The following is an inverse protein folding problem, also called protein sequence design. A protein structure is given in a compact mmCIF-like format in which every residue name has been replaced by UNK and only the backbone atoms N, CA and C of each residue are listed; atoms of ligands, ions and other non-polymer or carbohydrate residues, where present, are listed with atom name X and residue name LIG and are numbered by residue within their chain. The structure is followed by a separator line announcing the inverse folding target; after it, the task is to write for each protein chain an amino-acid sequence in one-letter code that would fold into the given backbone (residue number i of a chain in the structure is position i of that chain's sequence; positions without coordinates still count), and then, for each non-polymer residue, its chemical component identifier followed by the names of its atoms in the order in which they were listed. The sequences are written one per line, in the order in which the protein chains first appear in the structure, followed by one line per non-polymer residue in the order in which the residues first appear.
data_IF_245439247013
#
_entry.id   IF_245439247013
#
_cell.length_a   1.000
_cell.length_b   1.000
_cell.length_c   1.000
_cell.angle_alpha   90.00
_cell.angle_beta   90.00
_cell.angle_gamma   90.00
#
_symmetry.space_group_name_H-M   'P 1'
#
loop_
_entity.id
_entity.type
_entity.pdbx_description
1 polymer ?
#
# COMPACT_ATOMS: atom_id res chain seq x y z
N UNK A 1 -7.19 -26.44 25.84
CA UNK A 1 -7.28 -24.96 25.92
C UNK A 1 -5.95 -24.09 26.00
N UNK A 2 -5.66 -23.41 24.47
CA UNK A 2 -4.63 -22.90 23.70
C UNK A 2 -5.28 -21.40 23.47
N UNK A 3 -5.29 -20.44 24.90
CA UNK A 3 -5.15 -19.10 24.61
C UNK A 3 -4.36 -18.57 23.41
N UNK A 4 -5.08 -18.57 22.47
CA UNK A 4 -4.92 -17.62 21.53
C UNK A 4 -4.38 -16.29 22.05
N UNK A 5 -2.83 -16.26 21.93
CA UNK A 5 -2.27 -14.84 21.97
C UNK A 5 -2.65 -14.08 21.04
N UNK A 6 -3.24 -13.28 21.48
CA UNK A 6 -3.36 -11.70 20.64
C UNK A 6 -1.77 -11.53 20.25
N UNK A 7 -1.43 -11.50 19.08
CA UNK A 7 -0.46 -11.22 18.78
C UNK A 7 -0.01 -9.55 18.97
N UNK A 8 -0.21 -9.14 19.58
CA UNK A 8 0.31 -8.00 19.86
C UNK A 8 1.66 -8.33 19.28
N UNK A 9 2.05 -8.24 17.62
CA UNK A 9 3.14 -8.21 17.40
C UNK A 9 3.74 -6.81 17.36
N UNK A 10 4.39 -6.68 18.16
CA UNK A 10 5.51 -5.42 18.56
C UNK A 10 5.93 -5.37 17.20
N UNK A 11 6.29 -4.36 16.61
CA UNK A 11 6.69 -4.13 15.72
C UNK A 11 8.05 -4.03 16.00
N UNK A 12 8.98 -4.98 15.68
CA UNK A 12 9.87 -5.90 16.35
C UNK A 12 10.85 -4.91 15.46
N UNK A 13 11.95 -4.28 16.33
CA UNK A 13 12.99 -3.37 15.91
C UNK A 13 13.78 -4.38 14.65
N UNK A 14 14.24 -3.15 13.57
CA UNK A 14 15.21 -3.84 12.77
C UNK A 14 16.55 -3.15 12.98
N UNK A 15 17.95 -4.10 13.05
CA UNK A 15 19.61 -3.27 13.36
C UNK A 15 19.90 -4.08 11.68
N UNK A 16 19.93 -2.71 11.17
CA UNK A 16 20.55 -3.01 9.27
C UNK A 16 21.90 -2.46 9.36
N UNK A 17 22.82 -3.31 8.98
CA UNK A 17 24.32 -2.87 8.36
C UNK A 17 24.02 -1.82 7.56
N UNK A 18 25.08 -0.49 7.53
CA UNK A 18 24.65 0.48 6.75
C UNK A 18 26.30 0.90 6.64
N UNK A 19 27.07 2.15 5.24
CA UNK A 19 28.45 2.20 4.93
C UNK A 19 28.87 2.21 6.04
N UNK A 20 28.79 3.43 6.98
CA UNK A 20 29.84 3.59 8.54
C UNK A 20 29.25 3.35 9.36
N UNK A 21 28.36 2.57 10.00
CA UNK A 21 27.75 1.77 10.91
C UNK A 21 26.54 0.74 10.86
N UNK A 22 25.49 1.30 11.42
CA UNK A 22 24.21 0.75 11.75
C UNK A 22 23.19 1.64 11.86
N UNK A 23 22.50 1.48 11.58
CA UNK A 23 20.83 1.96 11.43
C UNK A 23 20.14 0.83 12.52
N UNK A 24 19.34 1.86 13.06
CA UNK A 24 18.29 0.96 14.20
C UNK A 24 17.04 1.90 13.65
N UNK A 25 16.05 0.83 13.44
CA UNK A 25 14.52 1.31 13.19
C UNK A 25 14.19 0.31 13.97
N UNK A 26 13.20 1.52 14.86
CA UNK A 26 12.22 1.17 15.82
C UNK A 26 11.22 1.69 15.60
N UNK A 27 9.99 0.73 16.40
CA UNK A 27 8.51 1.55 15.91
C UNK A 27 8.77 2.94 16.32
N UNK A 28 9.27 3.77 17.47
CA UNK A 28 9.43 4.96 17.64
C UNK A 28 9.77 6.01 16.89
N UNK A 29 11.02 5.36 15.92
CA UNK A 29 11.80 6.62 14.98
C UNK A 29 13.24 5.80 14.51
N UNK A 30 14.27 6.22 14.08
CA UNK A 30 15.90 5.94 13.66
C UNK A 30 16.61 6.15 14.12
N UNK A 31 17.45 5.30 14.30
CA UNK A 31 18.66 6.06 15.13
C UNK A 31 20.35 5.35 14.10
N UNK A 32 21.10 6.29 14.41
CA UNK A 32 22.32 5.97 13.90
C UNK A 32 23.23 5.27 14.68
N UNK A 33 23.84 4.09 14.47
CA UNK A 33 24.72 3.31 15.73
C UNK A 33 26.02 2.79 15.31
N UNK A 34 27.41 3.26 16.05
CA UNK A 34 28.65 2.73 15.61
C UNK A 34 29.00 1.45 16.31
N UNK A 35 29.52 0.55 15.41
CA UNK A 35 30.00 -0.97 15.91
C UNK A 35 30.19 -0.95 17.52
N UNK A 36 30.43 0.37 17.76
CA UNK A 36 30.98 -0.45 19.53
C UNK A 36 29.09 -0.07 20.17
N UNK A 37 28.38 0.31 20.01
CA UNK A 37 26.84 -0.11 20.66
C UNK A 37 26.21 -1.44 20.45
N UNK A 38 26.89 -2.31 19.93
CA UNK A 38 26.68 -3.84 19.67
C UNK A 38 27.72 -4.46 20.35
N UNK A 39 26.79 -5.69 20.50
CA UNK A 39 27.65 -7.08 20.94
C UNK A 39 28.01 -7.55 19.89
N UNK A 40 29.39 -8.42 20.25
CA UNK A 40 30.27 -9.54 19.06
C UNK A 40 28.77 -10.08 18.30
N UNK A 41 27.68 -10.35 19.25
CA UNK A 41 26.67 -11.29 18.54
C UNK A 41 25.31 -10.42 17.72
N UNK A 42 26.14 -9.25 17.11
CA UNK A 42 24.98 -8.29 16.60
C UNK A 42 24.10 -7.60 17.01
N UNK A 43 24.00 -7.98 18.24
CA UNK A 43 22.64 -7.65 19.14
C UNK A 43 23.31 -6.02 19.67
N UNK A 44 22.19 -5.38 20.31
CA UNK A 44 22.47 -4.10 21.17
C UNK A 44 22.96 -4.25 22.68
N UNK A 45 23.78 -3.66 23.11
CA UNK A 45 24.56 -3.32 24.62
C UNK A 45 23.27 -3.08 25.15
N UNK A 46 22.93 -3.94 26.74
CA UNK A 46 22.16 -3.46 27.27
C UNK A 46 21.90 -2.09 27.73
N UNK A 47 23.29 -1.09 27.46
CA UNK A 47 23.04 0.16 27.62
C UNK A 47 22.45 1.32 26.72
N UNK A 48 22.68 0.76 25.31
CA UNK A 48 22.20 1.56 24.49
C UNK A 48 21.27 1.06 24.33
N UNK A 49 20.40 -0.32 24.67
CA UNK A 49 18.97 -0.41 24.32
C UNK A 49 18.38 0.26 25.11
N UNK A 50 18.77 0.65 26.49
CA UNK A 50 17.78 1.59 27.93
C UNK A 50 17.98 2.76 27.23
N UNK A 51 19.42 3.36 26.78
CA UNK A 51 18.93 5.14 26.12
C UNK A 51 18.30 5.23 24.76
N UNK A 52 18.32 3.72 23.97
CA UNK A 52 17.24 4.08 23.14
C UNK A 52 15.82 3.99 23.35
N UNK A 53 15.25 2.96 24.82
CA UNK A 53 14.24 3.16 24.95
C UNK A 53 13.76 4.58 25.46
N UNK A 54 14.49 4.72 26.69
CA UNK A 54 14.15 6.33 27.61
C UNK A 54 13.97 7.57 26.53
N UNK A 55 14.52 7.25 25.33
CA UNK A 55 14.31 8.13 23.62
C UNK A 55 13.02 7.77 22.98
N UNK A 56 12.34 7.01 23.74
CA UNK A 56 10.92 6.22 23.40
C UNK A 56 11.13 5.72 21.66
N UNK A 57 12.53 5.38 21.31
CA UNK A 57 12.44 4.54 19.93
C UNK A 57 11.58 3.01 20.01
N UNK A 58 11.42 2.64 21.06
CA UNK A 58 10.79 1.36 20.93
C UNK A 58 9.52 1.49 21.28
N UNK A 59 8.85 3.27 21.17
CA UNK A 59 7.54 3.64 21.66
C UNK A 59 6.46 3.04 20.42
N UNK A 60 5.48 2.29 20.71
CA UNK A 60 4.58 2.03 19.63
C UNK A 60 3.69 3.14 20.18
N UNK A 61 2.70 3.96 19.31
CA UNK A 61 2.16 5.05 19.15
C UNK A 61 0.65 4.02 19.01
N UNK A 62 -0.20 3.97 19.23
CA UNK A 62 -1.38 3.23 18.76
C UNK A 62 -2.04 4.28 17.99
N UNK A 63 -2.91 3.79 17.02
CA UNK A 63 -3.66 4.59 15.67
C UNK A 63 -4.79 5.30 16.80
N UNK A 64 -4.88 6.16 16.65
CA UNK A 64 -6.29 6.58 17.50
C UNK A 64 -7.82 6.69 16.07
N UNK A 65 -7.12 5.80 14.96
CA UNK A 65 -8.15 6.26 13.82
C UNK A 65 -8.53 4.66 13.11
N UNK A 66 -10.03 4.26 12.75
CA UNK A 66 -10.26 3.38 11.93
C UNK A 66 -9.52 3.23 10.61
N UNK A 67 -9.09 2.27 10.56
CA UNK A 67 -8.56 2.19 9.22
C UNK A 67 -9.65 1.59 8.05
N UNK A 68 -10.50 1.95 7.12
CA UNK A 68 -11.26 1.71 6.00
C UNK A 68 -10.72 1.81 5.13
N UNK A 69 -10.79 0.52 3.84
CA UNK A 69 -10.89 0.34 3.04
C UNK A 69 -12.17 0.16 2.47
N UNK A 70 -12.59 0.69 1.16
CA UNK A 70 -13.85 0.49 0.74
C UNK A 70 -12.92 0.35 -0.85
N UNK A 71 -13.73 -0.91 -1.73
CA UNK A 71 -13.83 -0.80 -2.88
C UNK A 71 -15.09 -0.24 -3.40
N UNK A 72 -14.86 0.96 -4.72
CA UNK A 72 -16.44 1.40 -4.69
C UNK A 72 -17.11 0.92 -6.30
N UNK A 73 -15.86 0.29 -6.93
CA UNK A 73 -16.33 -0.51 -7.70
C UNK A 73 -15.60 -1.83 -8.10
N UNK A 74 -15.68 -2.90 -8.45
CA UNK A 74 -14.76 -4.20 -8.79
C UNK A 74 -14.34 -4.45 -10.44
N UNK A 75 -15.53 -3.63 -11.02
CA UNK A 75 -14.89 -3.41 -12.63
C UNK A 75 -13.82 -2.75 -12.53
N UNK A 76 -13.42 -3.05 -13.48
CA UNK A 76 -12.02 -2.25 -13.99
C UNK A 76 -12.45 -2.45 -15.90
N UNK A 77 -11.42 -1.01 -15.94
CA UNK A 77 -11.18 -0.51 -17.29
C UNK A 77 -9.57 -1.10 -18.34
N UNK A 78 -9.27 -1.74 -17.53
CA UNK A 78 -8.08 -2.01 -18.17
C UNK A 78 -8.09 -3.73 -17.83
N UNK A 79 -6.91 -4.12 -18.44
CA UNK A 79 -6.77 -5.90 -18.33
C UNK A 79 -5.11 -5.84 -18.25
N UNK A 80 -4.51 -5.52 -16.96
CA UNK A 80 -3.20 -5.88 -16.32
C UNK A 80 -3.02 -7.56 -16.34
N UNK A 81 -2.08 -8.18 -16.73
CA UNK A 81 -2.41 -9.84 -16.69
C UNK A 81 -1.76 -10.66 -15.52
N UNK A 82 -0.81 -9.32 -14.42
CA UNK A 82 -0.97 -9.34 -12.63
C UNK A 82 -2.16 -9.19 -12.21
N UNK A 83 -3.09 -8.56 -12.46
CA UNK A 83 -4.24 -7.98 -11.84
C UNK A 83 -4.73 -9.79 -11.21
N UNK A 84 -4.73 -9.50 -9.74
CA UNK A 84 -5.23 -10.24 -8.46
C UNK A 84 -7.10 -10.03 -8.37
N UNK A 85 -7.38 -9.13 -9.42
CA UNK A 85 -9.03 -8.60 -8.83
C UNK A 85 -9.80 -8.84 -10.61
N UNK A 86 -9.15 -8.96 -11.67
CA UNK A 86 -9.77 -8.43 -12.79
C UNK A 86 -8.87 -9.88 -13.57
N UNK A 87 -7.98 -10.45 -13.43
CA UNK A 87 -7.80 -11.44 -14.22
C UNK A 87 -8.54 -12.31 -15.12
N UNK A 88 -7.99 -12.80 -16.35
CA UNK A 88 -9.01 -13.11 -17.35
C UNK A 88 -9.11 -14.52 -16.78
N UNK A 89 -10.01 -15.15 -16.66
CA UNK A 89 -9.62 -16.84 -17.10
C UNK A 89 -9.02 -17.00 -18.05
N UNK A 90 -7.99 -18.17 -17.70
CA UNK A 90 -7.39 -19.22 -18.95
C UNK A 90 -8.33 -19.95 -19.12
N UNK A 91 -8.18 -20.58 -20.40
CA UNK A 91 -9.05 -21.47 -20.94
C UNK A 91 -8.25 -23.34 -19.83
N UNK A 92 -7.74 -23.31 -19.39
CA UNK A 92 -7.61 -24.65 -18.58
C UNK A 92 -8.25 -24.17 -16.96
N UNK A 93 -8.74 -23.14 -16.37
CA UNK A 93 -9.08 -22.80 -15.44
C UNK A 93 -8.23 -22.76 -14.48
N UNK A 94 -7.22 -22.60 -14.76
CA UNK A 94 -6.06 -22.71 -12.99
C UNK A 94 -5.77 -20.98 -12.51
N UNK A 95 -6.23 -19.90 -13.17
CA UNK A 95 -6.90 -19.15 -12.24
C UNK A 95 -8.19 -18.62 -11.75
N UNK A 96 -7.87 -17.93 -10.58
CA UNK A 96 -9.14 -17.90 -9.93
C UNK A 96 -10.31 -17.25 -10.57
N UNK A 97 -11.32 -17.32 -10.00
CA UNK A 97 -12.77 -17.08 -11.13
C UNK A 97 -12.72 -15.15 -10.79
N UNK A 98 -13.05 -14.91 -11.74
CA UNK A 98 -13.52 -13.27 -12.20
C UNK A 98 -13.88 -12.69 -11.25
N UNK A 99 -14.11 -11.88 -10.06
CA UNK A 99 -14.99 -10.80 -8.89
C UNK A 99 -16.13 -10.68 -9.95
N UNK A 100 -17.17 -10.81 -9.35
CA UNK A 100 -18.38 -10.37 -9.85
C UNK A 100 -18.39 -8.72 -9.87
N UNK A 101 -19.08 -8.14 -10.85
CA UNK A 101 -19.01 -6.83 -11.27
C UNK A 101 -19.99 -5.87 -10.66
N UNK A 102 -19.31 -5.48 -9.26
CA UNK A 102 -20.54 -4.74 -8.48
C UNK A 102 -20.28 -3.48 -8.21
N UNK A 103 -20.80 -2.31 -7.86
CA UNK A 103 -20.46 -1.04 -7.62
C UNK A 103 -21.36 -0.93 -6.47
N UNK A 104 -20.63 0.12 -5.56
CA UNK A 104 -21.02 0.90 -4.53
C UNK A 104 -22.25 1.45 -4.22
N UNK A 105 -23.33 1.57 -3.57
CA UNK A 105 -24.49 2.29 -3.47
C UNK A 105 -25.00 3.37 -2.22
N UNK A 106 -25.51 3.95 -2.45
CA UNK A 106 -26.28 4.84 -1.25
C UNK A 106 -26.09 4.14 -0.16
N UNK A 107 -27.43 2.78 0.16
CA UNK A 107 -27.49 2.04 0.84
C UNK A 107 -26.50 1.25 1.57
N UNK A 108 -25.37 0.82 0.76
CA UNK A 108 -24.40 0.14 1.11
C UNK A 108 -23.41 1.37 1.72
N UNK A 109 -23.27 2.49 1.47
CA UNK A 109 -22.24 3.74 2.17
C UNK A 109 -22.84 3.83 3.57
N UNK A 110 -24.24 3.83 3.83
CA UNK A 110 -24.79 4.05 5.17
C UNK A 110 -24.62 2.55 6.28
N UNK A 111 -24.76 1.32 5.57
CA UNK A 111 -24.42 0.61 5.87
C UNK A 111 -22.82 0.38 6.66
N UNK A 112 -22.09 0.62 5.87
CA UNK A 112 -20.95 0.41 5.76
C UNK A 112 -20.30 1.68 7.35
N UNK A 113 -20.51 3.37 7.18
CA UNK A 113 -20.59 4.36 7.73
C UNK A 113 -20.76 3.93 9.51
N UNK A 114 -22.12 3.34 9.48
CA UNK A 114 -22.80 2.65 10.55
C UNK A 114 -22.03 1.47 11.25
N UNK A 115 -21.53 1.37 10.33
CA UNK A 115 -20.33 -0.09 11.05
C UNK A 115 -19.03 0.43 11.52
N UNK A 116 -18.78 1.47 10.93
CA UNK A 116 -17.92 2.16 11.02
C UNK A 116 -17.69 3.03 12.26
N UNK A 117 -18.78 3.88 13.00
CA UNK A 117 -19.12 4.05 14.12
C UNK A 117 -19.27 3.33 15.21
N UNK A 118 -20.09 2.19 15.07
CA UNK A 118 -19.85 1.13 15.98
C UNK A 118 -18.47 0.71 16.57
N UNK A 119 -17.22 0.22 15.00
CA UNK A 119 -16.60 -0.09 15.53
C UNK A 119 -15.55 0.75 16.38
N UNK A 120 -15.27 2.19 15.91
CA UNK A 120 -15.01 3.44 16.48
C UNK A 120 -15.40 3.41 18.22
N UNK A 121 -16.36 2.92 18.78
CA UNK A 121 -17.42 3.23 19.89
C UNK A 121 -16.24 1.99 20.65
N UNK A 122 -16.67 0.91 19.83
CA UNK A 122 -16.47 -0.30 20.99
C UNK A 122 -14.59 -0.31 21.14
N UNK A 123 -13.67 0.27 20.21
CA UNK A 123 -12.17 0.40 20.33
C UNK A 123 -11.91 1.45 20.39
N UNK A 124 -12.52 2.65 20.98
CA UNK A 124 -12.27 3.93 21.70
C UNK A 124 -11.45 4.82 20.77
N UNK A 125 -11.98 4.67 19.34
CA UNK A 125 -11.64 5.35 18.45
C UNK A 125 -11.93 6.36 17.63
N UNK A 126 -11.36 7.81 17.69
CA UNK A 126 -12.38 9.18 17.15
C UNK A 126 -12.00 9.36 15.72
N UNK A 127 -10.97 8.94 14.92
CA UNK A 127 -10.74 9.66 13.71
C UNK A 127 -10.81 8.02 12.92
N UNK A 128 -11.52 8.56 11.37
CA UNK A 128 -10.98 7.64 10.73
C UNK A 128 -10.32 7.54 9.29
N UNK A 129 -9.55 7.08 8.26
CA UNK A 129 -8.33 6.68 7.79
C UNK A 129 -8.85 6.12 6.99
N UNK A 130 -9.44 6.96 5.28
CA UNK A 130 -10.34 5.94 4.28
C UNK A 130 -9.27 5.53 3.26
N UNK A 131 -9.51 4.23 2.85
CA UNK A 131 -8.94 3.88 0.96
C UNK A 131 -9.65 3.76 0.60
N UNK A 132 -9.85 4.73 -0.68
CA UNK A 132 -10.43 4.62 -1.77
C UNK A 132 -10.14 3.33 -2.85
N UNK A 133 -10.95 2.34 -3.20
CA UNK A 133 -10.17 1.45 -3.93
C UNK A 133 -11.60 0.32 -4.53
N UNK A 134 -10.40 -0.52 -5.25
CA UNK A 134 -11.91 -1.14 -6.09
C UNK A 134 -10.44 -1.96 -7.58
N UNK A 135 -11.80 -2.22 -8.57
CA UNK A 135 -11.12 -2.50 -9.98
C UNK A 135 -10.61 -1.30 -10.56
N UNK A 136 -11.41 0.10 -10.60
CA UNK A 136 -11.31 1.03 -10.72
C UNK A 136 -12.28 1.94 -10.24
N UNK A 137 -11.87 2.71 -9.00
CA UNK A 137 -12.94 3.54 -8.19
C UNK A 137 -13.66 4.42 -9.26
N UNK A 138 -12.56 5.27 -9.76
CA UNK A 138 -13.44 5.90 -10.74
C UNK A 138 -14.50 6.00 -11.99
N UNK A 139 -14.77 4.12 -12.30
CA UNK A 139 -15.63 3.83 -12.74
C UNK A 139 -17.24 4.25 -12.12
N UNK A 140 -16.98 4.66 -11.06
CA UNK A 140 -18.24 5.03 -9.68
C UNK A 140 -17.93 6.46 -8.92
N UNK A 141 -17.70 7.63 -9.50
CA UNK A 141 -17.22 8.58 -9.41
C UNK A 141 -18.54 9.06 -8.65
N UNK A 142 -20.02 8.62 -8.84
CA UNK A 142 -20.82 9.35 -7.70
C UNK A 142 -20.51 8.70 -5.86
N UNK A 143 -20.36 7.11 -6.32
CA UNK A 143 -19.87 6.61 -5.05
C UNK A 143 -18.61 6.79 -3.86
N UNK A 144 -17.81 7.07 -4.83
CA UNK A 144 -16.40 7.95 -4.18
C UNK A 144 -16.76 9.09 -3.74
N UNK A 145 -17.70 10.34 -4.45
CA UNK A 145 -17.60 11.83 -3.37
C UNK A 145 -18.82 11.26 -2.33
N UNK A 146 -19.86 10.50 -2.75
CA UNK A 146 -21.08 10.54 -1.74
C UNK A 146 -20.19 9.73 -0.27
N UNK A 147 -19.06 9.04 -0.54
CA UNK A 147 -18.61 8.11 0.92
C UNK A 147 -17.16 9.25 1.41
N UNK A 148 -16.86 9.94 0.70
CA UNK A 148 -16.11 11.20 1.29
C UNK A 148 -16.79 12.08 2.21
N UNK A 149 -18.03 12.66 1.59
CA UNK A 149 -18.55 13.17 2.23
C UNK A 149 -19.32 13.00 3.25
N UNK A 150 -20.17 11.35 3.36
CA UNK A 150 -20.55 11.10 4.63
C UNK A 150 -19.61 10.55 5.57
N UNK A 151 -18.12 10.20 5.43
CA UNK A 151 -17.11 9.98 6.07
C UNK A 151 -16.40 11.51 6.91
N UNK A 152 -16.86 12.10 6.33
CA UNK A 152 -16.62 13.55 7.51
C UNK A 152 -17.36 13.71 8.54
N UNK A 153 -18.28 13.05 8.67
CA UNK A 153 -19.26 12.66 9.72
C UNK A 153 -18.56 11.85 11.09
N UNK A 154 -17.79 10.84 10.28
CA UNK A 154 -17.16 10.18 11.54
C UNK A 154 -15.65 10.18 11.46
N UNK A 155 -15.51 11.24 11.80
CA UNK A 155 -13.75 11.75 12.14
C UNK A 155 -12.90 11.62 10.63
N UNK A 156 -12.94 11.77 9.67
CA UNK A 156 -12.05 11.65 8.68
C UNK A 156 -11.11 12.36 8.60
N UNK A 157 -9.49 11.39 9.22
CA UNK A 157 -8.49 12.39 8.71
C UNK A 157 -7.46 12.47 7.82
N UNK A 158 -7.59 11.66 7.15
CA UNK A 158 -7.23 11.28 5.49
C UNK A 158 -7.95 10.50 4.61
N UNK A 159 -7.51 10.88 3.62
CA UNK A 159 -8.15 9.71 2.64
C UNK A 159 -7.51 9.98 1.41
N UNK A 160 -7.46 8.54 1.05
CA UNK A 160 -6.16 8.41 -0.42
C UNK A 160 -7.32 7.35 -1.54
N UNK A 161 -6.54 7.78 -2.54
CA UNK A 161 -7.55 6.45 -3.37
C UNK A 161 -6.57 6.02 -4.56
N UNK A 162 -6.56 4.96 -4.47
CA UNK A 162 -5.46 3.67 -5.32
C UNK A 162 -6.51 3.94 -6.96
N UNK A 163 -5.97 4.71 -7.88
CA UNK A 163 -6.83 4.42 -9.31
C UNK A 163 -5.75 3.73 -10.50
N UNK A 164 -6.14 3.49 -11.33
CA UNK A 164 -5.34 3.68 -12.60
C UNK A 164 -5.01 5.08 -13.34
N UNK A 165 -5.76 5.75 -13.24
CA UNK A 165 -5.12 7.73 -13.49
C UNK A 165 -6.53 7.62 -14.57
N UNK A 166 -6.70 6.19 -15.24
CA UNK A 166 -7.22 6.85 -16.38
C UNK A 166 -8.47 7.83 -17.16
N UNK A 167 -9.29 8.47 -15.65
CA UNK A 167 -10.75 8.76 -15.56
C UNK A 167 -10.35 9.81 -14.62
N UNK A 168 -9.08 10.12 -13.87
CA UNK A 168 -8.69 11.37 -12.74
C UNK A 168 -8.99 12.53 -14.05
N UNK A 169 -9.43 13.42 -14.05
CA UNK A 169 -9.27 14.97 -14.63
C UNK A 169 -9.31 15.61 -13.25
N UNK A 170 -8.68 16.94 -13.89
CA UNK A 170 -8.83 17.91 -12.98
C UNK A 170 -10.66 18.27 -12.26
N UNK A 171 -11.43 17.99 -13.50
CA UNK A 171 -12.84 18.49 -12.64
C UNK A 171 -12.87 17.37 -11.56
N UNK A 172 -12.37 15.95 -11.54
CA UNK A 172 -12.96 14.76 -10.68
C UNK A 172 -12.18 15.23 -9.38
N UNK A 173 -10.69 15.46 -9.82
CA UNK A 173 -9.74 15.61 -8.41
C UNK A 173 -10.06 16.87 -7.80
N UNK A 174 -11.09 17.94 -7.76
CA UNK A 174 -10.88 19.06 -7.75
C UNK A 174 -12.31 18.92 -6.60
N UNK A 175 -13.51 18.04 -7.14
CA UNK A 175 -14.69 17.54 -6.42
C UNK A 175 -13.79 17.00 -4.93
N UNK A 176 -13.23 15.91 -5.24
CA UNK A 176 -12.76 14.67 -4.23
C UNK A 176 -12.27 15.79 -3.32
N UNK A 177 -11.16 16.49 -4.16
CA UNK A 177 -10.13 17.21 -2.57
C UNK A 177 -10.95 17.96 -2.44
N UNK A 178 -12.09 18.79 -2.40
CA UNK A 178 -12.95 19.77 -1.51
C UNK A 178 -13.60 18.63 -0.67
N UNK A 179 -14.24 17.62 -0.48
CA UNK A 179 -13.77 16.11 0.33
C UNK A 179 -13.60 15.78 1.16
N UNK A 180 -12.34 15.98 1.03
CA UNK A 180 -11.35 15.33 2.18
C UNK A 180 -9.88 14.26 1.16
N UNK A 181 -10.20 14.30 0.17
CA UNK A 181 -9.08 13.51 -0.75
C UNK A 181 -7.66 14.31 -0.78
N UNK A 182 -7.13 13.39 0.04
CA UNK A 182 -5.66 13.72 0.15
C UNK A 182 -4.46 13.16 -0.57
N UNK A 183 -4.49 11.98 -1.05
CA UNK A 183 -3.49 11.69 -2.43
C UNK A 183 -4.41 10.96 -2.82
N UNK A 184 -3.44 10.46 -4.31
CA UNK A 184 -3.65 9.67 -5.31
C UNK A 184 -2.41 8.34 -5.48
N UNK A 185 -2.84 7.12 -4.92
CA UNK A 185 -1.85 6.47 -5.60
C UNK A 185 -1.69 5.66 -7.20
N UNK A 186 -1.12 6.16 -8.14
CA UNK A 186 -1.26 5.64 -9.03
C UNK A 186 -0.06 4.90 -9.92
N UNK A 187 -0.40 3.53 -10.32
CA UNK A 187 0.51 3.03 -10.62
C UNK A 187 0.80 2.60 -12.11
N UNK A 188 2.39 2.54 -12.20
CA UNK A 188 3.66 2.75 -13.47
C UNK A 188 4.06 1.38 -13.67
N UNK A 189 4.17 1.25 -14.59
CA UNK A 189 4.71 -0.45 -15.33
C UNK A 189 5.92 -0.22 -16.04
N UNK A 190 7.10 0.42 -15.48
CA UNK A 190 8.00 0.90 -16.39
C UNK A 190 7.85 2.01 -17.53
N UNK A 191 8.59 1.97 -18.66
CA UNK A 191 8.59 3.30 -19.44
C UNK A 191 7.45 2.92 -20.51
N UNK A 192 6.76 3.92 -21.20
CA UNK A 192 6.18 4.01 -22.05
C UNK A 192 5.76 2.98 -22.74
N UNK A 193 6.85 2.15 -23.23
CA UNK A 193 6.63 1.07 -24.41
C UNK A 193 5.92 -0.19 -23.72
N UNK A 194 6.87 -0.15 -22.20
CA UNK A 194 6.60 -1.43 -21.44
C UNK A 194 5.24 -1.22 -20.74
N UNK A 195 5.10 0.23 -19.86
CA UNK A 195 3.78 0.13 -19.49
C UNK A 195 2.45 0.19 -19.86
N UNK A 196 2.04 0.74 -21.41
CA UNK A 196 1.65 -0.06 -22.45
C UNK A 196 1.29 -0.79 -22.90
N UNK A 197 2.13 -2.25 -22.81
CA UNK A 197 1.54 -3.20 -22.98
C UNK A 197 1.28 -3.88 -22.25
N UNK A 198 1.62 -3.54 -20.64
CA UNK A 198 1.17 -4.21 -19.11
C UNK A 198 -0.07 -3.56 -18.98
N UNK A 199 -0.27 -2.43 -18.89
CA UNK A 199 -1.42 -1.61 -18.43
C UNK A 199 -2.41 -1.31 -19.88
N UNK A 200 -3.00 -2.04 -20.53
CA UNK A 200 -3.60 -1.84 -21.51
C UNK A 200 -5.20 -1.53 -21.47
N UNK A 201 -6.30 -0.61 -22.55
CA UNK A 201 -7.46 -0.98 -21.81
C UNK A 201 -7.93 -1.74 -22.52
N UNK A 202 -9.23 -2.19 -22.01
CA UNK A 202 -9.61 -3.24 -22.85
C UNK A 202 -10.48 -3.12 -24.22
N UNK A 203 -10.35 -1.45 -24.47
CA UNK A 203 -10.64 -1.51 -25.55
C UNK A 203 -9.27 -0.63 -26.65
N UNK A 204 -8.41 -1.24 -25.95
CA UNK A 204 -6.87 -1.47 -26.88
C UNK A 204 -6.92 0.26 -26.46
N UNK A 205 -4.82 0.19 -27.02
CA UNK A 205 -4.75 1.34 -26.77
C UNK A 205 -3.78 1.72 -25.24
N UNK A 206 -2.99 2.70 -25.69
CA UNK A 206 -1.83 3.00 -24.32
C UNK A 206 -2.37 4.11 -23.19
N UNK A 207 -1.79 3.75 -22.00
CA UNK A 207 -2.42 4.27 -21.42
C UNK A 207 -1.34 5.61 -20.39
N UNK A 208 0.11 4.99 -21.14
CA UNK A 208 1.15 6.41 -19.98
C UNK A 208 0.37 8.31 -19.95
N UNK A 209 0.62 8.10 -21.29
CA UNK A 209 0.66 9.78 -21.88
C UNK A 209 -0.58 10.25 -20.57
N UNK A 210 -1.69 9.76 -21.19
CA UNK A 210 -2.90 10.09 -20.19
C UNK A 210 -3.11 10.23 -19.13
N UNK A 211 -2.27 9.25 -18.33
CA UNK A 211 -2.45 9.30 -16.89
C UNK A 211 -1.26 10.31 -16.17
N UNK A 212 -0.09 10.60 -17.41
CA UNK A 212 1.36 11.52 -16.68
C UNK A 212 -0.06 12.63 -16.86
N UNK A 213 -0.59 13.25 -17.72
CA UNK A 213 -1.46 14.37 -18.48
C UNK A 213 -2.48 14.38 -16.74
N UNK A 214 -2.90 13.46 -17.42
CA UNK A 214 -4.11 13.38 -15.68
C UNK A 214 -3.34 13.92 -14.31
N UNK A 215 -2.51 13.46 -13.97
CA UNK A 215 -1.61 13.86 -13.16
C UNK A 215 -1.27 15.22 -12.92
N UNK A 216 -0.17 15.98 -14.16
CA UNK A 216 -0.50 17.00 -14.11
C UNK A 216 -1.36 17.33 -13.84
N UNK A 217 -2.21 17.70 -14.07
CA UNK A 217 -3.67 18.43 -14.52
C UNK A 217 -4.35 18.50 -12.76
N UNK A 218 -4.16 17.65 -12.08
CA UNK A 218 -4.76 17.29 -11.14
C UNK A 218 -3.66 18.29 -10.20
N UNK A 219 -2.59 18.10 -9.79
CA UNK A 219 -1.56 18.90 -9.15
C UNK A 219 -1.78 20.58 -9.33
N UNK A 220 -1.53 20.70 -10.88
CA UNK A 220 -1.91 21.83 -10.93
C UNK A 220 -3.24 22.98 -9.99
N UNK A 221 -4.52 21.61 -10.94
CA UNK A 221 -5.57 22.06 -10.08
C UNK A 221 -5.84 21.63 -8.69
N UNK A 222 -5.18 21.45 -7.60
CA UNK A 222 -5.39 21.01 -6.27
C UNK A 222 -4.17 20.81 -5.17
N UNK A 223 -4.24 20.61 -4.08
CA UNK A 223 -3.29 20.35 -3.38
C UNK A 223 -3.13 18.73 -2.99
N UNK A 224 -4.10 18.03 -3.86
CA UNK A 224 -4.02 16.52 -3.56
C UNK A 224 -2.41 16.06 -4.18
N UNK A 225 -1.67 15.15 -3.47
CA UNK A 225 -0.53 14.44 -3.48
C UNK A 225 -0.63 13.71 -4.31
N UNK A 226 0.39 13.05 -5.34
CA UNK A 226 0.37 12.14 -6.19
C UNK A 226 1.17 10.93 -5.25
N UNK A 227 1.10 10.20 -5.27
CA UNK A 227 1.79 8.67 -4.74
C UNK A 227 2.27 7.46 -6.07
N UNK A 228 3.34 7.47 -6.61
CA UNK A 228 3.37 6.90 -7.51
C UNK A 228 4.03 5.32 -7.48
N UNK A 229 3.57 4.44 -7.53
CA UNK A 229 3.77 3.05 -6.95
C UNK A 229 4.26 2.94 -8.50
N UNK A 230 5.36 2.35 -8.67
CA UNK A 230 6.31 1.42 -10.11
C UNK A 230 6.72 -0.05 -9.58
N UNK A 231 6.06 -0.33 -10.27
CA UNK A 231 5.67 -2.23 -10.18
C UNK A 231 7.20 -2.44 -10.95
N UNK A 232 7.82 -3.04 -10.44
CA UNK A 232 8.77 -3.76 -11.26
C UNK A 232 8.82 -5.19 -11.06
N UNK A 233 8.91 -5.73 -12.56
CA UNK A 233 8.92 -7.01 -12.88
C UNK A 233 10.05 -7.36 -14.27
N UNK A 234 10.12 -8.55 -14.55
CA UNK A 234 10.99 -8.87 -15.82
C UNK A 234 10.56 -8.57 -16.91
N UNK A 235 9.43 -8.17 -17.23
CA UNK A 235 9.15 -7.54 -18.41
C UNK A 235 9.56 -5.82 -18.46
N UNK A 236 9.60 -5.13 -17.98
CA UNK A 236 9.90 -3.49 -17.44
C UNK A 236 11.29 -3.41 -16.45
N UNK A 237 11.96 -4.43 -15.82
CA UNK A 237 13.35 -3.96 -15.41
C UNK A 237 14.29 -3.05 -15.86
N UNK A 238 14.19 -3.27 -17.38
CA UNK A 238 15.18 -2.35 -17.72
C UNK A 238 15.07 -1.34 -18.57
N UNK A 239 13.61 -0.37 -18.24
CA UNK A 239 12.72 0.50 -18.28
C UNK A 239 12.76 1.38 -17.42
N UNK A 240 13.01 1.16 -16.13
CA UNK A 240 12.68 1.73 -14.80
C UNK A 240 13.34 2.92 -14.65
N UNK A 241 14.69 3.07 -14.96
CA UNK A 241 15.79 4.13 -15.47
C UNK A 241 15.32 5.31 -16.14
N UNK A 242 14.70 5.18 -17.45
CA UNK A 242 14.08 5.85 -18.44
C UNK A 242 12.31 6.58 -17.68
N UNK A 243 12.01 5.82 -17.23
CA UNK A 243 10.68 5.69 -16.75
C UNK A 243 10.77 7.12 -15.73
N UNK A 244 11.85 7.25 -14.54
CA UNK A 244 11.97 7.99 -13.63
C UNK A 244 12.31 9.21 -14.18
N UNK A 245 13.48 9.18 -15.09
CA UNK A 245 13.38 10.55 -16.10
C UNK A 245 12.29 11.07 -16.51
N UNK A 246 12.03 10.39 -17.08
CA UNK A 246 10.02 10.83 -17.69
C UNK A 246 8.90 11.34 -16.77
N UNK A 247 9.20 10.71 -15.79
CA UNK A 247 7.88 11.02 -14.89
C UNK A 247 8.37 12.48 -14.10
N UNK A 248 9.39 12.59 -13.91
CA UNK A 248 10.30 13.93 -13.66
C UNK A 248 10.15 14.65 -14.28
N UNK A 249 10.68 14.93 -15.90
CA UNK A 249 9.75 15.63 -16.83
C UNK A 249 8.38 16.36 -17.17
N UNK A 250 7.70 15.07 -16.96
CA UNK A 250 6.15 15.31 -16.88
C UNK A 250 5.43 15.43 -15.62
N UNK A 251 5.57 15.40 -14.73
CA UNK A 251 4.97 15.58 -13.27
C UNK A 251 6.15 16.93 -12.87
N UNK A 252 5.64 17.59 -11.44
CA UNK A 252 5.59 18.41 -10.20
C UNK A 252 7.05 17.60 -9.35
N UNK A 253 7.93 17.08 -9.28
CA UNK A 253 8.18 15.84 -8.23
C UNK A 253 8.19 16.25 -7.07
N UNK A 254 7.88 17.84 -6.51
CA UNK A 254 7.75 18.18 -5.12
C UNK A 254 6.75 18.22 -4.37
N UNK A 255 5.64 17.52 -5.76
CA UNK A 255 4.37 17.36 -5.72
C UNK A 255 3.92 15.52 -5.35
N UNK A 256 4.83 14.95 -5.73
CA UNK A 256 4.68 13.43 -6.03
C UNK A 256 5.77 12.60 -4.70
N UNK A 257 5.14 11.27 -4.18
CA UNK A 257 6.26 10.47 -3.87
C UNK A 257 6.14 9.48 -4.37
N UNK A 258 7.50 8.79 -4.66
CA UNK A 258 7.69 7.67 -5.41
C UNK A 258 8.07 6.38 -4.73
N UNK A 259 7.62 4.85 -4.72
CA UNK A 259 8.09 3.25 -4.72
C UNK A 259 8.35 2.40 -5.47
N UNK A 260 9.21 1.97 -5.65
CA UNK A 260 9.68 1.16 -6.39
C UNK A 260 9.13 -0.35 -5.53
N UNK A 261 8.97 -1.50 -6.16
CA UNK A 261 7.79 -2.52 -5.85
C UNK A 261 7.93 -3.70 -6.76
N UNK A 262 8.30 -4.96 -6.61
CA UNK A 262 8.68 -5.94 -7.30
C UNK A 262 7.16 -6.87 -7.15
N UNK A 263 7.14 -6.54 -8.63
CA UNK A 263 5.73 -7.78 -8.72
C UNK A 263 5.54 -9.26 -7.91
N UNK A 264 5.02 -9.78 -7.54
CA UNK A 264 4.72 -10.90 -7.05
C UNK A 264 3.63 -11.49 -7.83
N UNK A 265 3.68 -12.54 -7.67
CA UNK A 265 2.16 -13.40 -8.24
C UNK A 265 1.46 -13.30 -6.49
N UNK A 266 0.70 -13.03 -7.16
CA UNK A 266 -0.75 -13.25 -6.07
C UNK A 266 -1.88 -13.64 -6.56
N UNK A 267 -0.90 -14.92 -6.91
CA UNK A 267 -1.88 -16.13 -6.92
C UNK A 267 -3.00 -16.51 -8.22
N UNK A 268 -2.33 -15.79 -9.25
CA UNK A 268 -3.09 -15.39 -10.70
C UNK A 268 -2.05 -16.24 -11.69
N UNK A 269 -0.76 -16.85 -11.14
CA UNK A 269 0.04 -17.61 -12.27
C UNK A 269 0.39 -16.26 -13.23
N UNK A 270 1.08 -15.34 -12.29
CA UNK A 270 1.83 -14.16 -12.98
C UNK A 270 3.61 -14.97 -13.21
N UNK A 271 3.75 -14.83 -14.06
CA UNK A 271 5.27 -15.66 -14.55
C UNK A 271 6.54 -14.46 -14.08
N UNK A 272 6.31 -13.62 -14.83
CA UNK A 272 7.50 -12.42 -14.97
C UNK A 272 7.65 -11.57 -13.83
N UNK A 273 7.97 -12.80 -12.70
CA UNK A 273 8.03 -12.78 -11.34
C UNK A 273 9.95 -11.96 -11.10
N UNK A 274 10.30 -11.61 -10.36
CA UNK A 274 11.89 -11.49 -10.30
C UNK A 274 12.28 -12.09 -9.08
N UNK A 275 13.24 -12.85 -8.94
CA UNK A 275 13.62 -13.32 -8.07
C UNK A 275 14.73 -12.02 -7.13
N UNK A 276 14.71 -12.07 -5.35
CA UNK A 276 15.41 -11.21 -4.90
C UNK A 276 16.82 -11.23 -5.17
N UNK A 277 17.56 -10.70 -5.33
CA UNK A 277 19.19 -10.35 -5.47
C UNK A 277 19.95 -9.25 -5.50
N UNK A 278 21.03 -9.07 -4.97
CA UNK A 278 21.79 -8.33 -4.69
C UNK A 278 21.86 -7.25 -6.18
N UNK A 279 21.86 -7.97 -7.59
CA UNK A 279 21.79 -6.79 -8.73
C UNK A 279 20.70 -5.70 -8.43
N UNK A 280 19.62 -6.79 -8.20
CA UNK A 280 18.26 -6.14 -7.89
C UNK A 280 17.98 -4.76 -7.11
N UNK A 281 18.74 -5.45 -6.34
CA UNK A 281 18.94 -4.57 -4.81
C UNK A 281 19.71 -3.46 -5.05
N UNK A 282 20.79 -2.87 -6.15
CA UNK A 282 21.63 -1.92 -6.60
C UNK A 282 20.69 -1.26 -7.42
N UNK A 283 20.16 -2.11 -8.28
CA UNK A 283 19.12 -1.55 -9.22
C UNK A 283 17.79 -0.29 -8.34
N UNK A 284 17.31 -1.00 -6.80
CA UNK A 284 16.88 -0.43 -6.44
C UNK A 284 17.16 1.01 -5.96
N UNK A 285 18.24 0.75 -5.31
CA UNK A 285 19.48 1.60 -4.90
C UNK A 285 19.44 2.59 -5.31
N UNK A 286 19.90 2.75 -6.66
CA UNK A 286 20.03 3.62 -7.87
C UNK A 286 18.66 4.48 -8.33
N UNK A 287 17.50 3.50 -8.21
CA UNK A 287 16.33 4.20 -8.90
C UNK A 287 16.19 5.28 -7.80
N UNK A 288 16.12 4.65 -5.85
CA UNK A 288 15.86 5.58 -5.35
C UNK A 288 16.60 6.72 -5.47
N UNK A 289 17.64 6.79 -5.27
CA UNK A 289 18.82 7.86 -5.18
C UNK A 289 18.00 8.82 -6.71
N UNK A 290 18.21 8.24 -7.31
CA UNK A 290 18.11 9.27 -8.94
C UNK A 290 16.52 9.83 -8.21
N UNK A 291 15.54 9.13 -8.01
CA UNK A 291 14.43 9.73 -7.86
C UNK A 291 14.35 11.08 -6.65
N UNK A 292 14.78 10.83 -5.63
CA UNK A 292 15.73 11.53 -4.79
C UNK A 292 16.38 12.97 -5.46
N UNK A 293 17.64 12.78 -6.12
CA UNK A 293 17.88 13.56 -6.74
C UNK A 293 17.09 14.90 -7.31
N UNK A 294 16.14 13.83 -8.52
CA UNK A 294 15.20 15.03 -8.78
C UNK A 294 13.78 15.34 -8.38
N UNK A 295 13.72 15.38 -6.91
CA UNK A 295 13.27 16.02 -6.15
C UNK A 295 11.53 15.45 -5.46
N UNK A 296 11.58 14.22 -6.16
CA UNK A 296 10.41 13.32 -5.70
C UNK A 296 11.28 12.89 -3.83
N UNK A 297 9.65 12.92 -3.60
CA UNK A 297 9.79 11.99 -2.44
C UNK A 297 9.87 10.81 -2.22
N UNK A 298 10.95 10.00 -1.62
CA UNK A 298 10.64 8.29 -1.35
C UNK A 298 10.46 8.45 0.02
N UNK A 299 9.75 7.11 -0.07
CA UNK A 299 8.95 7.00 1.85
C UNK A 299 10.62 6.88 2.50
N UNK A 300 10.61 7.06 3.57
CA UNK A 300 11.41 6.73 5.01
C UNK A 300 11.46 5.01 4.63
N UNK A 301 12.44 4.19 5.03
CA UNK A 301 12.27 3.03 5.87
C UNK A 301 12.07 3.02 6.90
N UNK A 302 11.22 1.95 7.74
CA UNK A 302 10.38 2.06 8.66
C UNK A 302 10.16 0.45 9.47
N UNK A 303 10.08 0.66 10.48
CA UNK A 303 9.53 -0.59 10.83
C UNK A 303 8.37 -1.09 10.57
N UNK A 304 8.23 -2.23 9.97
CA UNK A 304 6.71 -2.58 9.79
C UNK A 304 5.59 -2.55 10.39
N UNK A 305 4.82 -2.29 10.44
CA UNK A 305 3.57 -2.42 11.18
C UNK A 305 2.59 -2.70 10.99
N UNK A 306 1.64 -4.00 11.48
CA UNK A 306 1.19 -4.29 11.63
C UNK A 306 -0.29 -3.80 11.07
N UNK A 307 -0.70 -4.35 9.55
CA UNK A 307 -1.82 -3.94 8.79
C UNK A 307 -2.95 -3.61 10.01
N UNK A 308 -3.76 -2.77 10.17
CA UNK A 308 -5.00 -2.55 10.91
C UNK A 308 -6.36 -3.00 10.06
N UNK A 309 -6.00 -3.21 8.89
CA UNK A 309 -7.13 -4.09 8.49
C UNK A 309 -6.96 -5.48 8.68
N UNK A 310 -5.80 -6.18 8.22
CA UNK A 310 -5.63 -7.98 7.79
C UNK A 310 -5.12 -8.36 8.97
N UNK A 311 -4.25 -7.53 10.46
CA UNK A 311 -3.25 -8.23 11.11
C UNK A 311 -4.56 -8.60 12.43
N UNK A 312 -5.47 -7.57 12.21
CA UNK A 312 -6.37 -7.79 14.19
C UNK A 312 -7.73 -8.31 13.33
N UNK A 313 -7.63 -9.87 13.49
CA UNK A 313 -8.99 -10.37 13.53
C UNK A 313 -10.34 -9.59 13.97
N UNK A 314 -11.17 -9.70 13.63
CA UNK A 314 -12.54 -9.46 13.75
C UNK A 314 -12.62 -7.55 13.41
N UNK A 315 -11.92 -7.40 12.90
CA UNK A 315 -11.45 -6.24 12.27
C UNK A 315 -11.69 -4.41 13.31
N UNK A 316 -10.57 -5.01 14.70
CA UNK A 316 -10.66 -4.08 15.76
C UNK A 316 -10.52 -2.93 15.58
N UNK A 317 -9.24 -2.55 14.72
CA UNK A 317 -8.44 -1.81 14.07
C UNK A 317 -8.94 -0.63 12.47
N UNK A 318 -9.48 -1.89 11.77
CA UNK A 318 -9.66 -1.16 10.22
C UNK A 318 -10.77 -2.54 9.69
N UNK A 319 -11.09 -2.10 8.09
CA UNK A 319 -11.50 -3.31 7.34
C UNK A 319 -11.38 -3.37 6.23
N UNK A 320 -11.59 -4.23 5.27
CA UNK A 320 -12.41 -3.91 3.82
C UNK A 320 -13.35 -4.78 3.59
N UNK A 321 -13.84 -3.49 2.74
CA UNK A 321 -15.36 -3.50 2.65
C UNK A 321 -15.58 -3.76 0.90
N UNK A 322 -16.25 -4.77 0.25
CA UNK A 322 -16.48 -4.90 -0.62
C UNK A 322 -17.98 -3.80 -1.53
N UNK A 323 -18.18 -3.24 -2.81
CA UNK A 323 -19.18 -2.57 -3.16
C UNK A 323 -20.34 -3.02 -2.26
N UNK A 324 -20.64 -4.70 -2.11
CA UNK A 324 -22.14 -5.41 -1.89
C UNK A 324 -22.04 -5.31 -0.18
N UNK A 325 -21.17 -4.46 0.60
CA UNK A 325 -21.30 -4.59 2.16
C UNK A 325 -19.95 -5.40 2.91
N UNK A 326 -20.21 -6.91 1.95
CA UNK A 326 -19.38 -7.78 2.47
C UNK A 326 -17.59 -7.29 2.77
N UNK A 327 -17.72 -8.04 4.15
CA UNK A 327 -16.24 -7.60 5.17
C UNK A 327 -15.24 -8.83 4.49
N UNK A 328 -14.33 -8.11 4.18
CA UNK A 328 -13.24 -9.42 4.18
C UNK A 328 -11.52 -8.95 4.55
N UNK A 329 -10.86 -9.71 5.10
CA UNK A 329 -9.71 -9.81 5.84
C UNK A 329 -8.61 -8.89 5.37
N UNK A 330 -8.91 -9.17 3.69
CA UNK A 330 -7.81 -8.46 2.51
C UNK A 330 -8.43 -7.90 1.67
N UNK A 331 -7.27 -6.48 1.01
CA UNK A 331 -7.81 -6.63 -0.50
C UNK A 331 -7.44 -7.16 -1.43
N UNK A 332 -6.47 -8.61 -0.83
CA UNK A 332 -6.64 -9.79 -2.36
C UNK A 332 -7.37 -10.72 -2.28
N UNK A 333 -8.14 -10.74 -1.21
CA UNK A 333 -9.81 -11.77 -1.22
C UNK A 333 -10.92 -10.63 -1.06
N UNK A 334 -11.43 -9.80 -1.20
CA UNK A 334 -12.01 -8.73 -1.43
C UNK A 334 -12.68 -9.13 -2.39
N UNK A 335 -14.42 -9.67 -2.59
CA UNK A 335 -14.56 -10.09 -3.68
C UNK A 335 -14.81 -11.60 -4.33
N UNK A 336 -13.84 -11.89 -3.64
CA UNK A 336 -13.61 -13.28 -3.95
C UNK A 336 -14.91 -14.26 -3.50
N UNK A 337 -15.24 -15.27 -3.85
CA UNK A 337 -16.20 -16.37 -3.37
C UNK A 337 -15.57 -17.42 -2.28
N UNK A 338 -16.66 -17.41 -0.92
CA UNK A 338 -16.01 -17.97 -0.08
C UNK A 338 -14.78 -17.34 0.91
N UNK A 339 -14.66 -15.95 0.12
CA UNK A 339 -13.42 -15.34 1.20
C UNK A 339 -14.40 -14.46 2.47
N UNK A 340 -15.65 -14.27 2.37
CA UNK A 340 -16.23 -13.30 3.10
C UNK A 340 -16.33 -13.93 4.44
N UNK A 341 -15.82 -12.68 5.17
CA UNK A 341 -15.33 -12.82 6.99
C UNK A 341 -16.98 -12.14 7.33
N UNK A 342 -18.14 -11.44 7.06
CA UNK A 342 -18.96 -10.66 7.30
C UNK A 342 -19.67 -10.00 6.32
N UNK A 343 -20.46 -9.10 6.93
CA UNK A 343 -21.09 -7.88 6.31
C UNK A 343 -21.02 -6.91 7.15
N UNK A 344 -21.31 -5.27 6.39
CA UNK A 344 -21.40 -3.69 7.17
C UNK A 344 -22.37 -3.61 7.92
N UNK A 345 -23.52 -4.55 7.63
CA UNK A 345 -24.83 -4.47 8.29
C UNK A 345 -24.62 -5.30 9.46
N UNK A 346 -24.47 -6.34 9.50
CA UNK A 346 -24.32 -7.47 10.26
C UNK A 346 -22.85 -7.70 11.38
N UNK A 347 -21.45 -7.41 10.82
CA UNK A 347 -20.55 -7.03 11.60
C UNK A 347 -19.88 -8.42 11.30
N UNK A 348 -18.75 -8.83 11.70
CA UNK A 348 -18.00 -10.27 11.29
C UNK A 348 -18.72 -11.46 11.70
N UNK A 349 -18.98 -12.46 11.16
CA UNK A 349 -19.28 -14.05 11.50
C UNK A 349 -17.97 -14.22 12.74
N UNK A 350 -18.60 -14.93 13.55
CA UNK A 350 -17.87 -15.92 14.58
C UNK A 350 -16.78 -16.40 14.36
N UNK A 351 -15.74 -16.42 14.87
CA UNK A 351 -14.25 -16.17 14.29
C UNK A 351 -13.66 -17.94 14.23
N UNK A 352 -14.39 -19.08 14.58
CA UNK A 352 -14.50 -20.26 14.42
C UNK A 352 -14.84 -20.57 13.35
N UNK A 353 -16.06 -19.87 12.37
CA UNK A 353 -16.22 -19.96 10.86
C UNK A 353 -15.42 -19.07 9.77
N UNK A 354 -14.68 -18.23 10.78
CA UNK A 354 -13.71 -17.36 9.91
C UNK A 354 -12.39 -17.84 9.66
N UNK A 355 -12.03 -18.99 10.76
CA UNK A 355 -10.46 -19.17 10.98
C UNK A 355 -9.88 -19.17 9.26
N UNK A 356 -10.15 -20.31 8.52
CA UNK A 356 -9.01 -20.25 7.34
C UNK A 356 -9.81 -19.35 6.20
N UNK A 357 -10.59 -18.49 6.27
CA UNK A 357 -10.49 -17.15 5.58
C UNK A 357 -10.02 -16.44 5.70
N UNK A 358 -9.46 -16.37 6.85
CA UNK A 358 -8.80 -14.93 7.34
C UNK A 358 -7.39 -14.71 6.44
N UNK A 359 -7.27 -14.34 5.49
CA UNK A 359 -5.18 -13.80 4.94
C UNK A 359 -5.16 -12.30 5.03
N UNK A 360 -4.03 -12.46 5.17
CA UNK A 360 -3.24 -11.34 5.57
C UNK A 360 -2.40 -10.92 3.88
N UNK A 361 -2.43 -9.35 3.92
CA UNK A 361 -1.13 -9.07 2.88
C UNK A 361 -0.04 -9.88 2.41
N UNK A 362 0.61 -10.68 3.81
CA UNK A 362 2.19 -11.47 3.62
C UNK A 362 1.37 -13.06 3.41
N UNK A 363 0.35 -13.06 3.35
CA UNK A 363 -0.19 -14.72 3.26
C UNK A 363 -0.33 -14.77 1.61
N UNK A 364 -0.60 -13.28 1.19
CA UNK A 364 -0.65 -13.98 -0.37
C UNK A 364 0.34 -13.48 -1.12
N UNK A 365 1.40 -12.64 -0.65
CA UNK A 365 2.49 -12.31 -1.57
C UNK A 365 3.90 -12.69 -0.86
N UNK A 366 3.84 -13.91 0.19
CA UNK A 366 4.65 -14.56 1.17
C UNK A 366 4.94 -16.06 0.72
N UNK A 367 5.89 -16.41 -0.44
CA UNK A 367 6.21 -17.71 -0.93
C UNK A 367 7.71 -17.98 0.34
N UNK A 368 7.02 -18.85 1.46
CA UNK A 368 8.17 -19.15 2.22
C UNK A 368 10.06 -19.33 1.94
N UNK A 369 9.80 -19.62 0.75
CA UNK A 369 11.44 -19.77 0.00
C UNK A 369 12.18 -18.13 0.01
N UNK A 370 11.09 -16.88 -0.02
CA UNK A 370 11.32 -16.06 -0.64
C UNK A 370 11.83 -15.03 0.81
N UNK A 371 11.07 -15.73 2.13
CA UNK A 371 11.18 -14.69 3.15
C UNK A 371 12.78 -14.49 3.66
N UNK A 372 13.77 -14.94 3.17
CA UNK A 372 15.15 -14.89 3.98
C UNK A 372 15.96 -13.86 3.13
N UNK A 373 15.33 -13.79 1.39
CA UNK A 373 15.78 -13.18 0.81
C UNK A 373 15.24 -12.07 0.27
N UNK A 374 13.46 -11.67 0.58
CA UNK A 374 12.91 -10.56 0.74
C UNK A 374 13.91 -9.98 1.39
N UNK A 375 14.04 -10.22 3.12
CA UNK A 375 14.33 -9.57 4.35
C UNK A 375 16.00 -9.03 3.91
N UNK A 376 17.03 -9.42 3.87
CA UNK A 376 17.95 -9.37 3.51
C UNK A 376 18.24 -7.91 2.26
N UNK A 377 17.71 -8.39 1.29
CA UNK A 377 17.26 -7.48 -0.07
C UNK A 377 16.60 -6.11 0.50
N UNK A 378 15.53 -6.08 1.57
CA UNK A 378 14.97 -4.95 1.90
C UNK A 378 15.80 -4.15 2.99
N UNK A 379 16.67 -5.27 3.63
CA UNK A 379 17.43 -4.12 4.39
C UNK A 379 19.00 -3.76 3.87
N UNK A 380 19.09 -4.18 2.88
CA UNK A 380 20.32 -3.39 2.10
C UNK A 380 19.78 -3.00 0.86
N UNK A 381 18.44 -2.28 0.96
CA UNK A 381 18.26 -1.14 0.21
C UNK A 381 17.53 0.08 1.26
N UNK A 382 16.90 -0.35 2.47
CA UNK A 382 16.93 0.62 3.16
C UNK A 382 18.05 1.24 3.87
N UNK A 383 18.87 0.15 4.10
CA UNK A 383 20.34 0.83 5.05
C UNK A 383 20.89 1.71 3.78
N UNK A 384 20.99 1.57 2.38
CA UNK A 384 21.37 2.48 1.48
C UNK A 384 20.95 3.98 1.20
N UNK A 385 19.29 3.94 1.51
CA UNK A 385 18.43 4.93 1.51
C UNK A 385 18.72 5.51 2.67
N UNK A 386 18.68 4.91 3.76
CA UNK A 386 19.14 5.96 4.71
C UNK A 386 20.72 6.69 5.44
N UNK A 387 21.38 5.64 4.65
CA UNK A 387 22.85 6.42 4.09
C UNK A 387 22.66 7.97 3.00
N UNK A 388 22.06 7.40 2.59
CA UNK A 388 22.25 8.66 1.36
C UNK A 388 21.60 9.67 2.09
N UNK A 389 19.99 9.56 2.43
CA UNK A 389 19.27 10.20 2.82
C UNK A 389 20.04 11.65 4.38
N UNK A 390 21.09 10.36 5.45
CA UNK A 390 22.16 11.26 6.54
C UNK A 390 23.30 11.80 5.53
N UNK A 391 23.71 11.46 4.34
CA UNK A 391 24.85 12.24 3.59
C UNK A 391 24.40 13.17 3.19
N UNK A 392 22.93 13.38 2.75
CA UNK A 392 22.53 14.44 2.14
C UNK A 392 21.83 15.61 3.14
N UNK A 393 22.11 15.36 4.47
CA UNK A 393 21.12 16.17 5.19
C UNK A 393 19.77 16.22 5.19
N UNK A 394 19.20 15.06 4.28
CA UNK A 394 17.66 14.86 4.43
C UNK A 394 17.42 14.37 5.22
N UNK A 395 18.09 13.71 6.06
CA UNK A 395 17.87 12.79 7.39
C UNK A 395 17.39 13.87 8.70
N UNK A 396 16.08 14.33 8.61
CA UNK A 396 16.07 15.43 9.56
C UNK A 396 15.17 14.29 11.21
N UNK A 397 15.77 14.17 12.22
CA UNK A 397 15.90 13.61 13.44
C UNK A 397 14.26 13.80 14.03
#
# INVERSE_FOLDING_TARGET
MIEGSDREDEASPRLIRGERGWWFLGPGGIARLGDGHLTPARTLRPDVERGLREQGLFTVRPSRSYSLTVLTATACNLGCAYCFQNVEQDDGGTRPPRIASVRLTSGVIAEILDFVGRRQAESGLDGLVLTIFGGEPLLNPRGCRELLERAAGYGLRDAVMVSNGTLLTARVARQLAGLGLRSVQVTFDGDRPDHDRIRVRRTGGGTFDAIVGAMAAMTEATSVRCDLRVNVSARNVAGIDALVERLAAGLDPARCSIHFARVGDAGVGYEETLAYSDDLADRFIRWQRRALDLGFAVPRPHVRRPCNACSYRDGKYGAVVNPDGGLYSSWTTAGRPGWRVGTARDGYLPRERTEDLWATCEDTYGRPDDTRAAASFRDRVDAAHLDHLSATGRLRA
#
